data_IF_904137526585
#
_entry.id   IF_904137526585
#
_cell.length_a   1.000
_cell.length_b   1.000
_cell.length_c   1.000
_cell.angle_alpha   90.00
_cell.angle_beta   90.00
_cell.angle_gamma   90.00
#
_symmetry.space_group_name_H-M   'P 1'
#
loop_
_entity.id
_entity.type
_entity.pdbx_description
1 polymer ?
#
# COMPACT_ATOMS: atom_id res chain seq x y z
N UNK A 1 -35.73 11.22 -26.90
CA UNK A 1 -35.36 9.84 -26.35
C UNK A 1 -33.65 9.47 -26.87
N UNK A 2 -33.05 10.21 -27.81
CA UNK A 2 -31.90 10.13 -28.35
C UNK A 2 -31.19 11.01 -28.01
N UNK A 3 -31.35 12.24 -26.95
CA UNK A 3 -30.13 12.63 -25.92
C UNK A 3 -29.52 11.55 -24.92
N UNK A 4 -31.07 11.16 -24.67
CA UNK A 4 -30.37 10.29 -23.42
C UNK A 4 -29.65 9.00 -23.40
N UNK A 5 -29.89 8.81 -24.63
CA UNK A 5 -28.92 7.41 -24.75
C UNK A 5 -27.90 7.99 -25.00
N UNK A 6 -27.74 9.21 -25.81
CA UNK A 6 -26.07 9.67 -25.91
C UNK A 6 -25.35 10.07 -25.02
N UNK A 7 -26.03 10.67 -23.77
CA UNK A 7 -25.50 10.68 -22.42
C UNK A 7 -25.47 9.07 -21.42
N UNK A 8 -26.24 8.78 -21.42
CA UNK A 8 -25.81 7.30 -21.11
C UNK A 8 -24.96 6.44 -21.93
N UNK A 9 -24.39 6.93 -23.15
CA UNK A 9 -23.25 5.93 -23.91
C UNK A 9 -22.36 6.64 -22.92
N UNK A 10 -22.21 8.24 -23.29
CA UNK A 10 -20.83 8.52 -22.92
C UNK A 10 -20.43 8.33 -21.55
N UNK A 11 -21.27 8.58 -21.11
CA UNK A 11 -20.93 8.23 -19.11
C UNK A 11 -20.83 6.93 -19.12
N UNK A 12 -21.53 5.75 -19.82
CA UNK A 12 -20.77 4.31 -19.67
C UNK A 12 -19.18 4.12 -20.39
N UNK A 13 -18.65 5.49 -21.26
CA UNK A 13 -17.78 5.29 -21.97
C UNK A 13 -16.67 5.69 -21.02
N UNK A 14 -17.63 6.34 -20.67
CA UNK A 14 -16.39 7.83 -19.41
C UNK A 14 -16.19 6.49 -18.31
N UNK A 15 -17.02 6.09 -17.67
CA UNK A 15 -16.95 5.06 -16.64
C UNK A 15 -15.74 3.42 -17.18
N UNK A 16 -16.19 2.68 -18.75
CA UNK A 16 -14.99 2.14 -18.95
C UNK A 16 -13.45 2.83 -19.13
N UNK A 17 -13.68 3.63 -19.76
CA UNK A 17 -12.20 4.38 -19.73
C UNK A 17 -11.60 4.89 -18.66
N UNK A 18 -12.03 5.27 -17.54
CA UNK A 18 -11.70 6.24 -16.07
C UNK A 18 -10.77 4.25 -15.69
N UNK A 19 -12.24 3.07 -15.32
CA UNK A 19 -11.73 1.57 -15.51
C UNK A 19 -10.05 1.24 -15.59
N UNK A 20 -10.13 1.18 -17.48
CA UNK A 20 -8.73 0.93 -18.17
C UNK A 20 -7.87 1.52 -17.26
N UNK A 21 -7.67 3.15 -17.29
CA UNK A 21 -6.73 3.80 -16.99
C UNK A 21 -6.12 3.69 -15.38
N UNK A 22 -6.77 3.75 -14.21
CA UNK A 22 -6.63 3.65 -13.58
C UNK A 22 -6.05 1.84 -13.05
N UNK A 23 -6.08 0.89 -13.79
CA UNK A 23 -5.62 -0.48 -13.77
C UNK A 23 -4.08 -0.30 -14.67
N UNK A 24 -3.74 0.84 -15.13
CA UNK A 24 -2.53 1.07 -15.98
C UNK A 24 -1.02 0.78 -15.03
N UNK A 25 -0.89 1.58 -13.84
CA UNK A 25 0.16 1.12 -13.38
C UNK A 25 -0.10 0.38 -12.24
N UNK A 26 -1.39 -0.67 -12.64
CA UNK A 26 -1.17 -1.81 -11.60
C UNK A 26 -0.83 -3.17 -12.34
N UNK A 27 -0.92 -2.87 -13.88
CA UNK A 27 -0.34 -3.28 -14.73
C UNK A 27 0.93 -3.47 -14.75
N UNK A 28 1.48 -2.38 -14.78
CA UNK A 28 3.02 -1.39 -14.70
C UNK A 28 3.81 -2.67 -13.36
N UNK A 29 3.05 -2.25 -12.13
CA UNK A 29 3.49 -2.84 -10.98
C UNK A 29 3.93 -4.35 -10.86
N UNK A 30 3.37 -5.13 -11.51
CA UNK A 30 3.24 -6.73 -11.72
C UNK A 30 4.21 -6.74 -13.48
N UNK A 31 4.44 -5.59 -14.20
CA UNK A 31 5.28 -6.26 -15.25
C UNK A 31 7.00 -5.65 -14.83
N UNK A 32 7.04 -4.79 -14.05
CA UNK A 32 8.44 -4.70 -13.28
C UNK A 32 8.79 -5.66 -12.60
N UNK A 33 7.70 -6.41 -11.75
CA UNK A 33 8.34 -7.53 -10.53
C UNK A 33 8.57 -8.14 -11.15
N UNK A 34 7.65 -8.69 -12.41
CA UNK A 34 8.13 -10.03 -13.59
C UNK A 34 9.80 -9.78 -14.29
N UNK A 35 9.76 -8.85 -14.93
CA UNK A 35 11.32 -8.23 -15.58
C UNK A 35 11.93 -8.69 -14.68
N UNK A 36 11.97 -8.02 -13.22
CA UNK A 36 13.19 -8.10 -12.62
C UNK A 36 13.19 -9.64 -11.98
N UNK A 37 12.20 -10.35 -11.95
CA UNK A 37 12.11 -11.61 -11.15
C UNK A 37 13.05 -12.52 -12.57
N UNK A 38 12.51 -12.56 -13.80
CA UNK A 38 12.89 -13.27 -14.48
C UNK A 38 14.33 -12.58 -15.25
N UNK A 39 15.18 -11.66 -14.90
CA UNK A 39 16.38 -11.37 -15.16
C UNK A 39 17.13 -11.78 -14.19
N UNK A 40 16.74 -11.53 -12.36
CA UNK A 40 17.69 -12.11 -10.99
C UNK A 40 17.49 -13.85 -11.63
N UNK A 41 16.74 -14.33 -12.04
CA UNK A 41 16.55 -15.53 -12.05
C UNK A 41 17.33 -16.31 -13.48
N UNK A 42 17.27 -15.91 -14.32
CA UNK A 42 17.95 -16.57 -15.56
C UNK A 42 19.03 -15.91 -15.79
N UNK A 43 19.19 -14.76 -15.69
CA UNK A 43 20.27 -14.13 -16.14
C UNK A 43 21.16 -13.48 -14.85
N UNK A 44 21.07 -13.49 -14.08
CA UNK A 44 22.14 -13.51 -12.60
C UNK A 44 22.27 -15.19 -12.69
N UNK A 45 21.82 -15.85 -12.47
CA UNK A 45 22.34 -17.43 -12.12
C UNK A 45 23.09 -18.01 -13.45
N UNK A 46 22.61 -17.52 -14.97
CA UNK A 46 23.52 -17.57 -15.62
C UNK A 46 24.86 -17.11 -16.02
N UNK A 47 25.16 -16.08 -15.31
CA UNK A 47 26.62 -15.15 -15.05
C UNK A 47 27.06 -16.29 -14.12
N UNK A 48 26.50 -16.44 -12.83
CA UNK A 48 27.47 -16.42 -11.32
C UNK A 48 27.65 -18.49 -11.32
N UNK A 49 26.37 -19.16 -12.12
CA UNK A 49 26.41 -20.29 -11.26
C UNK A 49 27.72 -21.07 -11.66
N UNK A 50 28.38 -21.12 -12.45
CA UNK A 50 29.17 -22.22 -12.80
C UNK A 50 30.27 -22.11 -11.71
N UNK A 51 30.23 -20.93 -11.52
CA UNK A 51 32.00 -20.21 -10.37
C UNK A 51 31.43 -20.59 -8.97
N UNK A 52 30.00 -20.01 -8.43
CA UNK A 52 29.80 -20.17 -7.29
C UNK A 52 28.43 -20.43 -7.00
N UNK A 53 28.07 -21.99 -7.39
CA UNK A 53 26.88 -22.50 -7.41
C UNK A 53 25.92 -22.86 -6.18
N UNK A 54 26.07 -22.24 -5.21
CA UNK A 54 25.49 -22.62 -3.49
C UNK A 54 25.10 -21.39 -3.30
N UNK A 55 26.24 -20.22 -3.31
CA UNK A 55 25.35 -18.93 -3.38
C UNK A 55 24.35 -18.34 -4.24
N UNK A 56 24.89 -18.58 -5.57
CA UNK A 56 23.82 -18.30 -6.57
C UNK A 56 22.44 -18.76 -6.43
N UNK A 57 22.22 -20.18 -6.02
CA UNK A 57 21.17 -21.38 -5.86
C UNK A 57 20.37 -20.35 -4.56
N UNK A 58 21.02 -20.02 -3.17
CA UNK A 58 20.60 -19.51 -2.18
C UNK A 58 20.09 -18.18 -2.42
N UNK A 59 20.65 -17.23 -3.45
CA UNK A 59 20.29 -15.74 -3.79
C UNK A 59 18.98 -16.03 -4.48
N UNK A 60 19.33 -16.64 -5.75
CA UNK A 60 17.81 -17.15 -6.52
C UNK A 60 16.59 -17.52 -5.71
N UNK A 61 16.62 -18.51 -4.94
CA UNK A 61 15.79 -18.91 -3.71
C UNK A 61 15.28 -17.35 -3.01
N UNK A 62 16.07 -17.06 -2.07
CA UNK A 62 15.81 -15.66 -1.37
C UNK A 62 15.17 -14.52 -1.93
N UNK A 63 15.46 -14.17 -3.89
CA UNK A 63 14.98 -12.89 -4.10
C UNK A 63 13.89 -13.35 -4.49
N UNK A 64 13.35 -14.85 -5.03
CA UNK A 64 12.17 -15.55 -5.19
C UNK A 64 11.32 -15.46 -4.07
N UNK A 65 11.48 -16.11 -2.84
CA UNK A 65 10.84 -15.36 -1.65
C UNK A 65 10.29 -14.34 -1.50
N UNK A 66 11.21 -13.20 -1.59
CA UNK A 66 10.95 -12.19 -1.50
C UNK A 66 10.36 -11.21 -2.60
N UNK A 67 9.74 -11.84 -3.74
CA UNK A 67 9.28 -11.80 -4.86
C UNK A 67 7.81 -11.79 -4.52
N UNK A 68 7.23 -13.13 -4.22
CA UNK A 68 6.49 -14.05 -3.23
C UNK A 68 5.75 -12.79 -2.79
N UNK A 69 6.44 -12.76 -1.64
CA UNK A 69 5.92 -11.82 -0.47
C UNK A 69 5.58 -10.04 -1.09
N UNK A 70 6.59 -9.57 -1.74
CA UNK A 70 5.92 -8.72 -2.82
C UNK A 70 4.61 -8.34 -3.37
N UNK A 71 4.64 -9.99 -4.30
CA UNK A 71 3.12 -10.05 -4.65
C UNK A 71 2.09 -10.16 -4.36
N UNK A 72 1.95 -11.20 -3.14
CA UNK A 72 1.41 -11.32 -1.98
C UNK A 72 0.61 -10.64 -1.56
N UNK A 73 1.75 -9.57 -1.16
CA UNK A 73 1.47 -8.07 0.14
C UNK A 73 0.96 -6.65 -1.16
N UNK A 74 1.27 -7.13 -2.27
CA UNK A 74 0.36 -6.23 -2.82
C UNK A 74 -0.73 -6.59 -3.65
N UNK A 75 -0.93 -7.62 -4.15
CA UNK A 75 -2.54 -8.38 -4.49
C UNK A 75 -3.44 -8.14 -3.01
N UNK A 76 -3.03 -8.66 -1.92
CA UNK A 76 -4.14 -8.11 -0.84
C UNK A 76 -4.13 -6.62 -0.91
N UNK A 77 -3.10 -6.15 -0.78
CA UNK A 77 -3.07 -4.34 -0.67
C UNK A 77 -4.44 -3.65 -1.91
N UNK A 78 -4.01 -4.22 -2.95
CA UNK A 78 -5.42 -4.30 -4.40
C UNK A 78 -6.54 -4.93 -3.72
N UNK A 79 -6.56 -5.98 -3.74
CA UNK A 79 -7.72 -6.74 -3.29
C UNK A 79 -9.10 -6.11 -2.44
N UNK A 80 -8.06 -5.71 -1.38
CA UNK A 80 -8.89 -5.48 0.03
C UNK A 80 -9.19 -4.26 -0.21
N UNK A 81 -11.21 -4.07 -0.02
CA UNK A 81 -11.48 -3.13 0.50
C UNK A 81 -11.75 -2.33 1.59
N UNK A 82 -11.56 -1.21 1.60
CA UNK A 82 -11.78 -0.39 2.64
C UNK A 82 -12.82 0.12 3.44
N UNK A 83 -14.12 -0.04 2.12
CA UNK A 83 -15.24 0.41 2.71
C UNK A 83 -16.27 -0.49 3.92
N UNK A 84 -16.62 -0.29 4.37
CA UNK A 84 -17.38 -0.47 5.69
C UNK A 84 -18.43 -1.13 4.81
N UNK A 85 -18.04 -2.76 5.65
CA UNK A 85 -18.93 -4.24 5.10
C UNK A 85 -20.60 -4.03 5.46
N UNK A 86 -20.49 -3.60 6.56
CA UNK A 86 -21.75 -3.45 7.45
C UNK A 86 -22.13 -2.14 7.54
N UNK A 87 -22.63 -1.29 7.42
CA UNK A 87 -23.56 0.22 8.00
C UNK A 87 -24.49 -0.20 9.05
N UNK A 88 -24.03 -0.25 10.36
CA UNK A 88 -25.72 -0.14 11.44
C UNK A 88 -26.66 0.47 11.50
N UNK A 89 -27.61 -0.30 12.19
CA UNK A 89 -28.82 1.05 11.96
C UNK A 89 -28.40 2.10 12.91
N UNK A 90 -28.88 3.17 12.61
CA UNK A 90 -29.06 4.24 12.96
C UNK A 90 -29.38 3.93 14.90
N UNK A 91 -30.09 2.98 15.49
CA UNK A 91 -30.02 2.54 16.89
C UNK A 91 -28.70 1.83 18.02
N UNK A 92 -27.68 1.62 16.74
CA UNK A 92 -26.53 1.11 17.59
C UNK A 92 -25.53 1.60 17.65
N UNK A 93 -25.74 3.64 17.33
CA UNK A 93 -25.10 4.48 17.73
C UNK A 93 -26.20 5.36 17.54
N UNK A 94 -26.40 6.35 19.12
CA UNK A 94 -27.07 7.20 18.64
C UNK A 94 -27.78 7.84 17.34
N UNK A 95 -28.11 7.98 16.49
CA UNK A 95 -27.85 8.69 15.24
C UNK A 95 -27.40 10.23 14.99
N UNK A 96 -27.86 10.72 16.19
CA UNK A 96 -27.77 12.36 16.03
C UNK A 96 -26.46 12.78 16.41
N UNK A 97 -25.39 11.62 16.82
CA UNK A 97 -24.24 11.84 17.06
C UNK A 97 -22.71 11.44 16.20
N UNK A 98 -23.46 10.61 15.26
CA UNK A 98 -22.44 9.90 13.91
C UNK A 98 -22.88 10.70 12.91
N UNK A 99 -21.50 11.30 12.11
CA UNK A 99 -21.37 12.28 11.22
C UNK A 99 -21.80 10.96 10.10
N UNK A 100 -23.00 11.58 8.63
CA UNK A 100 -23.18 10.61 7.55
C UNK A 100 -22.37 11.42 6.33
N UNK A 101 -22.13 10.68 5.51
CA UNK A 101 -21.65 10.82 4.28
C UNK A 101 -22.90 11.40 3.28
N UNK A 102 -22.85 12.55 2.74
CA UNK A 102 -24.00 12.97 2.19
C UNK A 102 -23.78 12.07 0.68
N UNK A 103 -23.00 11.92 -0.04
CA UNK A 103 -22.66 10.74 -1.32
C UNK A 103 -22.66 9.65 -1.00
N UNK A 104 -22.51 8.58 0.50
CA UNK A 104 -22.96 6.93 0.07
C UNK A 104 -24.07 7.19 1.48
N UNK A 105 -24.90 8.27 1.45
CA UNK A 105 -25.88 8.06 2.33
C UNK A 105 -26.19 7.33 3.57
N UNK A 106 -24.87 6.68 3.89
CA UNK A 106 -23.93 6.21 5.04
C UNK A 106 -23.97 6.92 6.14
N UNK A 107 -23.82 5.96 7.26
CA UNK A 107 -22.99 6.53 8.64
C UNK A 107 -21.49 6.17 8.45
N UNK A 108 -20.37 7.72 8.78
CA UNK A 108 -19.05 7.79 8.50
C UNK A 108 -18.80 7.66 9.58
N UNK A 109 -17.72 6.66 9.94
CA UNK A 109 -17.44 6.23 11.21
C UNK A 109 -15.99 7.47 11.19
N UNK A 110 -16.06 7.84 12.57
CA UNK A 110 -14.13 8.32 12.96
C UNK A 110 -13.43 7.49 12.31
N UNK A 111 -12.64 8.93 11.63
CA UNK A 111 -11.34 8.41 10.85
C UNK A 111 -11.68 8.21 9.53
N UNK A 112 -13.15 7.88 9.08
CA UNK A 112 -13.47 7.69 7.87
C UNK A 112 -13.49 8.85 7.05
N UNK A 113 -13.21 8.65 5.39
CA UNK A 113 -13.42 9.91 4.58
C UNK A 113 -14.07 9.14 3.14
N UNK A 114 -14.59 9.90 2.94
CA UNK A 114 -15.28 9.69 1.02
C UNK A 114 -14.22 9.84 0.29
N UNK A 115 -14.11 8.45 -0.47
CA UNK A 115 -12.91 8.99 -1.62
C UNK A 115 -13.44 9.21 -2.77
N UNK A 116 -13.63 10.22 -3.50
CA UNK A 116 -14.68 10.76 -5.13
C UNK A 116 -13.67 9.65 -6.11
N UNK A 117 -12.80 9.33 -6.13
CA UNK A 117 -12.01 8.06 -6.90
C UNK A 117 -12.51 6.58 -6.58
N UNK A 118 -12.98 6.38 -5.51
CA UNK A 118 -13.20 5.11 -5.27
C UNK A 118 -14.77 4.97 -5.26
N UNK A 119 -15.74 6.56 -5.00
CA UNK A 119 -16.99 6.21 -4.70
C UNK A 119 -17.49 5.57 -3.76
N UNK A 120 -16.64 5.64 -2.38
CA UNK A 120 -16.88 4.88 -1.24
C UNK A 120 -16.38 5.50 -0.07
N UNK A 121 -16.92 5.23 1.34
CA UNK A 121 -16.04 5.64 2.46
C UNK A 121 -15.05 4.81 2.65
N UNK A 122 -13.76 4.79 2.66
CA UNK A 122 -12.75 4.41 3.47
C UNK A 122 -12.93 4.46 4.90
N UNK A 123 -12.45 3.07 6.19
CA UNK A 123 -12.22 3.47 6.85
C UNK A 123 -11.07 3.58 7.36
N UNK A 124 -10.91 4.48 8.28
CA UNK A 124 -9.05 5.02 8.46
C UNK A 124 -8.70 5.49 7.37
N UNK A 125 -9.08 5.95 6.48
CA UNK A 125 -8.84 6.63 5.16
C UNK A 125 -7.25 7.25 5.05
N UNK A 126 -6.36 6.51 4.75
CA UNK A 126 -4.81 7.11 4.85
C UNK A 126 -4.74 7.72 3.29
N UNK A 127 -4.75 7.26 2.14
CA UNK A 127 -4.99 7.97 0.91
C UNK A 127 -5.49 7.12 -0.31
N UNK A 128 -5.67 7.87 -1.45
CA UNK A 128 -6.43 7.03 -3.07
C UNK A 128 -5.08 6.81 -3.89
N UNK A 129 -4.45 5.73 -3.44
CA UNK A 129 -3.12 5.16 -4.12
C UNK A 129 -3.45 4.75 -6.00
N UNK A 130 -2.76 5.65 -6.91
CA UNK A 130 -3.23 5.16 -8.37
C UNK A 130 -2.25 4.03 -8.41
N UNK A 131 -1.24 3.70 -7.92
CA UNK A 131 -0.62 2.11 -7.96
C UNK A 131 -1.09 1.28 -7.14
N UNK A 132 -1.87 1.35 -6.54
CA UNK A 132 -2.84 -0.08 -6.37
C UNK A 132 -4.32 -0.25 -6.49
N UNK A 133 -5.05 0.43 -7.66
CA UNK A 133 -5.97 1.08 -8.22
C UNK A 133 -6.80 1.01 -6.86
N UNK A 134 -6.87 1.42 -5.77
CA UNK A 134 -7.89 1.50 -4.49
C UNK A 134 -6.95 2.41 -3.45
N UNK A 135 -7.90 2.50 -2.50
CA UNK A 135 -7.85 3.14 -1.12
C UNK A 135 -6.98 2.80 -0.37
N UNK A 136 -5.82 3.17 0.30
CA UNK A 136 -5.13 2.73 1.37
C UNK A 136 -5.69 3.08 2.87
N UNK A 137 -6.09 2.23 3.54
CA UNK A 137 -6.87 2.55 4.68
C UNK A 137 -7.20 0.89 5.94
N UNK A 138 -8.35 1.06 6.55
CA UNK A 138 -8.31 0.39 8.08
C UNK A 138 -7.48 -1.32 7.33
N UNK A 139 -8.02 -1.79 6.48
CA UNK A 139 -8.10 -3.46 6.33
C UNK A 139 -6.69 -3.29 5.45
N UNK A 140 -6.20 -2.76 4.88
CA UNK A 140 -5.01 -3.13 3.81
C UNK A 140 -3.63 -2.78 4.55
N UNK A 141 -3.88 -1.62 4.90
CA UNK A 141 -2.97 -0.85 5.42
C UNK A 141 -1.37 -1.79 5.73
N UNK A 142 -1.59 -2.38 6.54
CA UNK A 142 -0.77 -3.58 6.33
C UNK A 142 0.12 -4.12 5.53
N UNK A 143 -1.04 -4.35 4.19
CA UNK A 143 -0.24 -5.27 2.89
C UNK A 143 0.18 -3.95 2.29
N UNK A 144 -0.31 -2.53 2.42
CA UNK A 144 0.28 -1.84 1.38
C UNK A 144 1.91 -1.46 2.36
N UNK A 145 2.14 -1.55 3.41
CA UNK A 145 3.18 -1.06 4.51
C UNK A 145 4.47 -2.74 3.95
N UNK A 146 3.81 -3.86 4.13
CA UNK A 146 4.57 -5.30 3.88
C UNK A 146 4.73 -5.07 2.31
N UNK A 147 4.24 -4.47 1.23
CA UNK A 147 4.26 -4.34 0.12
C UNK A 147 5.79 -3.11 -0.19
N UNK A 148 5.49 -2.16 0.52
CA UNK A 148 6.94 -1.32 0.50
C UNK A 148 7.74 -1.82 1.13
N UNK A 149 7.85 -2.42 1.99
CA UNK A 149 9.06 -3.24 2.41
C UNK A 149 9.58 -4.25 1.53
N UNK A 150 8.58 -5.27 1.36
CA UNK A 150 9.14 -6.09 1.09
C UNK A 150 10.00 -5.80 -0.79
N UNK A 151 9.26 -4.66 -1.61
CA UNK A 151 9.77 -4.19 -2.49
C UNK A 151 11.20 -3.57 -2.29
N UNK A 152 11.49 -2.78 -1.06
CA UNK A 152 12.55 -2.25 -0.55
C UNK A 152 13.77 -3.17 -0.45
N UNK A 153 13.39 -4.13 0.24
CA UNK A 153 14.25 -5.63 0.26
C UNK A 153 14.32 -6.00 -0.70
N UNK A 154 13.50 -6.69 -2.03
CA UNK A 154 14.19 -7.33 -3.21
C UNK A 154 14.53 -5.89 -4.02
N UNK A 155 14.67 -4.58 -4.16
CA UNK A 155 15.81 -4.02 -4.80
C UNK A 155 16.61 -3.89 -4.55
N UNK A 156 17.32 -3.80 -2.82
CA UNK A 156 18.63 -4.06 -2.21
C UNK A 156 18.99 -5.56 -2.27
N UNK A 157 18.66 -6.74 -2.60
CA UNK A 157 19.06 -7.65 -2.85
C UNK A 157 19.05 -7.93 -4.68
N UNK A 158 18.45 -7.30 -5.50
CA UNK A 158 19.05 -6.73 -6.70
C UNK A 158 20.18 -6.29 -7.03
N UNK A 159 20.36 -5.54 -6.41
CA UNK A 159 21.66 -4.18 -6.44
C UNK A 159 22.35 -5.14 -5.61
N UNK A 160 22.69 -5.73 -4.28
CA UNK A 160 23.90 -6.23 -4.16
C UNK A 160 24.41 -7.46 -4.43
N UNK A 161 23.78 -7.93 -5.21
CA UNK A 161 23.68 -9.34 -5.79
C UNK A 161 24.37 -8.76 -7.26
N UNK A 162 23.90 -7.57 -7.56
CA UNK A 162 24.60 -7.09 -9.68
C UNK A 162 25.82 -6.33 -9.37
N UNK A 163 26.34 -6.48 -8.11
CA UNK A 163 26.88 -4.96 -7.74
C UNK A 163 28.37 -5.00 -8.86
N UNK A 164 29.02 -6.08 -9.15
CA UNK A 164 30.43 -6.11 -9.93
C UNK A 164 30.01 -5.49 -10.80
N UNK A 165 28.34 -6.38 -11.86
CA UNK A 165 27.83 -5.74 -12.93
C UNK A 165 27.77 -4.28 -12.76
N UNK A 166 27.26 -3.38 -11.97
CA UNK A 166 27.14 -2.09 -11.96
C UNK A 166 29.13 -1.29 -12.61
N UNK A 167 29.78 -2.10 -11.27
CA UNK A 167 30.99 -2.02 -11.73
C UNK A 167 31.69 -1.97 -13.00
N UNK A 168 31.14 -2.61 -13.45
CA UNK A 168 32.29 -3.35 -15.06
C UNK A 168 31.09 -2.63 -16.15
N UNK A 169 30.16 -2.31 -15.62
CA UNK A 169 29.61 -0.92 -16.72
C UNK A 169 30.28 0.36 -16.76
N UNK A 170 30.76 0.53 -15.79
CA UNK A 170 31.44 2.21 -15.83
C UNK A 170 32.93 1.69 -16.21
N UNK A 171 33.66 0.64 -15.95
CA UNK A 171 35.00 0.19 -16.07
C UNK A 171 35.11 0.19 -17.71
N UNK A 172 34.49 0.36 -18.51
CA UNK A 172 34.51 0.05 -20.44
C UNK A 172 35.08 -1.10 -20.70
N UNK A 173 34.67 -2.14 -20.21
CA UNK A 173 35.09 -3.45 -20.52
C UNK A 173 34.28 -3.93 -21.66
N UNK A 174 34.62 -4.59 -22.76
CA UNK A 174 34.27 -5.11 -23.71
C UNK A 174 32.86 -6.60 -23.76
N UNK A 175 31.78 -5.92 -23.59
CA UNK A 175 30.62 -6.96 -22.71
C UNK A 175 30.74 -8.14 -23.90
N UNK A 176 30.71 -9.45 -23.56
CA UNK A 176 30.19 -10.99 -24.60
C UNK A 176 29.00 -11.05 -24.82
N UNK A 177 27.97 -10.75 -24.09
CA UNK A 177 26.42 -10.89 -24.39
C UNK A 177 25.66 -9.44 -24.17
N UNK A 178 25.64 -8.48 -24.94
CA UNK A 178 25.04 -7.75 -25.14
C UNK A 178 23.61 -7.01 -24.15
N UNK A 179 22.53 -7.99 -25.07
CA UNK A 179 21.23 -7.72 -24.81
C UNK A 179 21.16 -8.05 -22.95
N UNK A 180 21.96 -9.32 -22.26
CA UNK A 180 21.50 -9.94 -21.60
C UNK A 180 21.98 -8.65 -20.26
N UNK A 181 23.22 -8.28 -20.88
CA UNK A 181 23.80 -6.95 -19.88
C UNK A 181 22.70 -6.10 -20.15
N UNK A 182 22.12 -5.33 -21.30
CA UNK A 182 21.46 -4.07 -21.18
C UNK A 182 19.98 -4.73 -20.54
N UNK A 183 19.37 -6.18 -20.00
CA UNK A 183 18.79 -6.48 -19.50
C UNK A 183 19.04 -6.20 -18.30
N UNK A 184 20.25 -6.87 -18.01
CA UNK A 184 20.37 -6.46 -16.55
C UNK A 184 21.13 -5.43 -16.11
N UNK A 185 21.39 -4.25 -16.88
CA UNK A 185 21.65 -3.06 -16.40
C UNK A 185 20.41 -2.02 -16.10
N UNK A 186 19.24 -2.64 -16.86
CA UNK A 186 18.22 -1.78 -16.86
C UNK A 186 17.28 -2.24 -15.85
N UNK A 187 17.25 -3.45 -15.40
CA UNK A 187 16.88 -3.84 -13.62
C UNK A 187 17.64 -3.39 -12.85
N UNK A 188 18.77 -3.09 -12.80
CA UNK A 188 19.60 -2.07 -11.53
C UNK A 188 19.41 -0.86 -11.47
N UNK A 189 19.48 -0.23 -12.84
CA UNK A 189 18.58 1.15 -12.81
C UNK A 189 17.39 1.16 -12.37
N UNK A 190 16.10 0.40 -12.80
CA UNK A 190 15.07 0.54 -12.15
C UNK A 190 15.02 0.01 -10.16
N UNK A 191 16.00 -0.88 -9.98
CA UNK A 191 15.93 -1.09 -8.50
C UNK A 191 16.55 0.54 -7.73
N UNK A 192 17.41 1.03 -8.08
CA UNK A 192 18.01 1.81 -7.34
C UNK A 192 16.71 3.09 -7.51
N UNK A 193 16.50 3.63 -8.59
CA UNK A 193 15.29 4.49 -8.68
C UNK A 193 14.24 4.42 -7.80
N UNK A 194 13.52 2.77 -8.00
CA UNK A 194 12.51 2.52 -7.06
C UNK A 194 12.99 2.53 -5.31
N UNK A 195 14.31 2.37 -5.07
CA UNK A 195 14.78 1.75 -3.44
C UNK A 195 14.66 3.44 -3.11
N UNK A 196 15.25 4.15 -3.75
CA UNK A 196 15.02 5.46 -3.31
C UNK A 196 14.07 5.99 -2.24
N UNK A 197 12.98 6.24 -4.10
CA UNK A 197 11.51 6.48 -3.10
C UNK A 197 11.12 5.78 -2.45
N UNK A 198 11.03 4.23 -2.26
CA UNK A 198 10.38 3.63 -1.87
C UNK A 198 10.59 3.74 -0.19
N UNK A 199 12.28 3.86 -0.02
CA UNK A 199 12.75 4.12 1.69
C UNK A 199 12.44 5.07 1.76
N UNK A 200 12.33 6.15 1.06
CA UNK A 200 11.77 7.57 2.17
C UNK A 200 9.97 7.50 2.30
N UNK A 201 9.60 7.06 1.10
CA UNK A 201 7.81 6.53 1.61
C UNK A 201 7.55 5.87 2.23
N UNK A 202 8.41 4.35 2.84
CA UNK A 202 8.19 3.56 3.55
C UNK A 202 8.49 4.18 5.12
N UNK A 203 9.61 4.94 5.16
CA UNK A 203 10.05 5.70 6.23
C UNK A 203 9.30 6.72 7.10
N UNK A 204 8.07 7.56 5.95
CA UNK A 204 7.69 8.36 6.10
C UNK A 204 6.05 7.79 6.73
N UNK A 205 5.91 6.72 5.87
CA UNK A 205 4.60 5.63 6.42
C UNK A 205 4.88 5.28 8.16
N UNK A 206 6.08 4.55 8.00
CA UNK A 206 6.24 3.72 9.31
C UNK A 206 6.06 5.11 10.54
N UNK A 207 6.89 6.18 10.30
CA UNK A 207 6.39 7.60 11.33
C UNK A 207 5.14 7.55 11.47
N UNK A 208 4.29 7.73 10.31
CA UNK A 208 3.07 7.38 10.93
C UNK A 208 2.38 6.30 11.64
N UNK A 209 2.74 5.86 11.10
CA UNK A 209 2.37 4.35 12.10
C UNK A 209 2.99 4.45 13.55
N UNK A 210 4.02 5.27 13.58
CA UNK A 210 4.45 4.99 15.01
C UNK A 210 3.44 6.22 15.97
N UNK A 211 2.89 6.96 14.80
CA UNK A 211 2.10 8.09 15.45
C UNK A 211 0.61 7.70 15.96
N UNK A 212 0.65 6.68 15.06
CA UNK A 212 -1.36 6.68 15.02
C UNK A 212 -1.73 7.46 14.51
N UNK A 213 -1.15 8.19 12.87
CA UNK A 213 -1.64 8.91 12.18
C UNK A 213 -2.02 8.62 10.82
N UNK A 214 -2.71 9.36 10.07
CA UNK A 214 -3.28 8.74 9.05
C UNK A 214 -2.46 9.87 8.03
N UNK A 215 -2.01 10.03 6.74
CA UNK A 215 -1.90 11.05 5.78
C UNK A 215 -2.69 12.13 6.24
N UNK A 216 -3.85 11.83 6.17
CA UNK A 216 -5.09 13.01 6.24
C UNK A 216 -4.91 13.56 7.44
N UNK A 217 -4.45 12.80 8.67
CA UNK A 217 -4.41 13.70 10.08
C UNK A 217 -3.26 14.17 10.01
N UNK A 218 -1.97 14.07 9.79
CA UNK A 218 -0.74 14.65 9.59
C UNK A 218 -0.48 16.10 9.72
N UNK A 219 -1.48 16.47 9.26
CA UNK A 219 -1.51 17.98 8.23
C UNK A 219 -2.00 18.97 9.49
N UNK A 220 -3.22 17.76 9.80
CA UNK A 220 -4.10 18.53 11.04
C UNK A 220 -3.93 18.52 12.36
N UNK A 221 -3.58 17.43 12.71
CA UNK A 221 -3.71 16.71 14.48
C UNK A 221 -1.82 16.51 14.62
N UNK A 222 -1.68 17.55 15.49
CA UNK A 222 -0.23 17.93 16.33
C UNK A 222 -0.10 16.71 17.34
N UNK A 223 1.45 16.11 16.99
CA UNK A 223 1.47 14.82 17.79
C UNK A 223 1.03 15.14 19.17
N UNK A 224 1.10 15.98 19.92
CA UNK A 224 1.17 16.22 21.47
C UNK A 224 -0.49 16.08 21.87
N UNK A 225 -0.94 16.47 20.50
CA UNK A 225 -2.46 16.82 21.31
C UNK A 225 -3.29 15.36 20.03
N UNK A 226 -2.60 14.28 19.64
CA UNK A 226 -3.16 13.21 18.97
C UNK A 226 -4.13 12.68 19.71
N UNK A 227 -5.39 12.47 19.58
CA UNK A 227 -6.28 11.31 21.17
C UNK A 227 -5.68 9.88 20.35
N UNK A 228 -5.53 9.57 19.38
CA UNK A 228 -5.01 8.34 18.68
C UNK A 228 -4.16 7.53 19.09
N UNK A 229 -3.06 8.54 19.99
CA UNK A 229 -1.85 7.98 19.98
C UNK A 229 -1.76 7.19 21.40
N UNK A 230 -1.39 6.06 21.02
CA UNK A 230 -1.52 4.88 22.51
C UNK A 230 0.11 4.89 23.54
N UNK A 231 0.88 5.18 22.51
CA UNK A 231 2.49 4.83 22.55
C UNK A 231 2.70 4.08 21.82
N UNK A 232 4.04 4.16 20.77
CA UNK A 232 4.72 3.89 19.74
C UNK A 232 4.63 2.27 19.70
N UNK A 233 4.37 1.25 20.37
CA UNK A 233 4.30 0.09 20.65
C UNK A 233 2.92 -0.64 20.21
N UNK A 234 1.77 -0.21 21.05
CA UNK A 234 0.11 -0.46 20.87
C UNK A 234 0.06 0.22 19.30
N UNK A 235 0.89 1.62 18.89
CA UNK A 235 0.40 2.24 17.57
C UNK A 235 0.57 1.17 16.36
N UNK A 236 2.04 0.48 16.47
CA UNK A 236 2.41 -0.10 15.99
C UNK A 236 1.57 -1.79 16.02
N UNK A 237 1.41 -2.50 16.68
CA UNK A 237 0.24 -3.16 16.98
C UNK A 237 -0.93 -3.29 16.75
N UNK A 238 -1.82 -2.02 16.73
CA UNK A 238 -2.61 -1.97 15.92
C UNK A 238 -3.24 -1.33 14.54
N UNK A 239 -1.75 -1.97 13.79
CA UNK A 239 -1.61 -2.28 12.57
C UNK A 239 -1.05 -3.74 12.32
N UNK A 240 -0.04 -4.36 12.74
CA UNK A 240 0.60 -5.61 12.48
C UNK A 240 -0.03 -6.41 13.18
N UNK A 241 -0.84 -6.48 14.74
CA UNK A 241 -1.31 -7.46 15.50
C UNK A 241 -0.70 -7.40 16.74
N UNK A 242 -1.06 -8.36 17.84
CA UNK A 242 -0.22 -8.72 18.84
C UNK A 242 0.77 -10.01 18.49
N UNK A 243 0.47 -10.77 17.62
CA UNK A 243 1.04 -12.27 17.10
C UNK A 243 2.25 -12.08 16.57
N UNK A 244 3.25 -11.43 16.78
CA UNK A 244 4.58 -11.27 16.31
C UNK A 244 5.18 -11.74 15.21
N UNK A 245 4.62 -13.57 14.91
CA UNK A 245 4.97 -14.28 13.91
C UNK A 245 4.32 -13.69 12.87
N UNK A 246 3.25 -13.00 12.42
CA UNK A 246 2.72 -12.86 11.83
C UNK A 246 2.98 -11.37 11.48
N UNK A 247 3.93 -10.79 11.65
CA UNK A 247 4.04 -9.45 11.13
C UNK A 247 4.64 -8.93 9.77
N UNK A 248 5.43 -9.87 9.80
CA UNK A 248 6.18 -9.95 8.04
C UNK A 248 5.22 -10.72 7.28
N UNK A 249 4.34 -11.10 7.32
CA UNK A 249 3.40 -12.25 6.86
C UNK A 249 2.06 -11.20 6.47
N UNK A 250 1.88 -11.09 4.75
CA UNK A 250 0.76 -10.42 4.15
C UNK A 250 -0.65 -11.20 4.51
N UNK A 251 -0.85 -11.63 5.95
CA UNK A 251 -1.90 -12.04 6.84
C UNK A 251 -2.65 -11.21 7.69
N UNK A 252 -4.21 -11.25 7.52
CA UNK A 252 -5.35 -10.15 8.14
C UNK A 252 -4.89 -10.60 9.98
N UNK A 253 -4.33 -9.38 10.29
CA UNK A 253 -4.26 -9.68 11.83
C UNK A 253 -5.03 -8.65 12.78
N UNK A 254 -5.83 -7.95 11.75
CA UNK A 254 -6.47 -6.70 12.59
C UNK A 254 -7.51 -7.58 13.56
N UNK A 255 -7.74 -7.06 15.05
CA UNK A 255 -8.92 -7.41 15.72
C UNK A 255 -10.00 -6.30 15.85
N UNK A 256 -9.89 -5.12 15.30
CA UNK A 256 -10.78 -3.83 15.17
C UNK A 256 -11.64 -4.16 13.96
N UNK A 257 -12.52 -3.81 13.86
CA UNK A 257 -13.52 -4.18 12.64
C UNK A 257 -13.28 -2.48 11.91
N UNK A 258 -12.66 -1.35 12.62
CA UNK A 258 -12.48 0.09 12.09
C UNK A 258 -13.85 0.96 12.34
N UNK A 259 -14.81 0.21 12.88
CA UNK A 259 -15.88 1.41 13.37
C UNK A 259 -15.15 2.20 14.81
N UNK A 260 -14.67 1.18 15.28
CA UNK A 260 -14.04 2.23 16.64
C UNK A 260 -12.97 2.10 16.95
N UNK A 261 -12.27 3.07 17.82
CA UNK A 261 -10.78 3.26 18.03
C UNK A 261 -10.48 3.98 19.47
N UNK A 262 -9.23 2.81 19.48
CA UNK A 262 -9.19 3.59 21.00
C UNK A 262 -8.59 4.34 21.58
N UNK A 263 -8.90 6.20 22.16
CA UNK A 263 -8.48 7.42 22.75
C UNK A 263 -8.30 7.07 24.27
N UNK A 264 -7.09 7.39 24.34
CA UNK A 264 -6.81 7.71 25.82
C UNK A 264 -6.66 6.21 26.78
N UNK A 265 -6.96 6.07 27.64
CA UNK A 265 -7.28 4.56 28.26
C UNK A 265 -8.59 4.11 27.68
N UNK A 266 -9.42 4.57 27.31
CA UNK A 266 -10.80 3.97 26.90
C UNK A 266 -10.98 3.59 25.63
N UNK A 267 -11.77 2.49 25.21
CA UNK A 267 -11.76 2.12 23.92
C UNK A 267 -13.68 3.17 24.08
N UNK A 268 -13.85 4.64 23.63
CA UNK A 268 -14.83 5.04 23.63
C UNK A 268 -15.58 4.79 22.28
N UNK A 269 -17.07 4.41 22.74
CA UNK A 269 -17.90 4.40 21.37
C UNK A 269 -18.10 5.67 20.63
N UNK A 270 -18.31 5.66 19.48
CA UNK A 270 -19.08 6.86 18.76
C UNK A 270 -20.25 7.68 19.58
N UNK A 271 -20.82 6.76 20.26
CA UNK A 271 -21.85 7.28 21.27
C UNK A 271 -21.61 8.10 22.17
N UNK A 272 -20.37 8.67 22.82
CA UNK A 272 -20.10 9.58 23.77
C UNK A 272 -20.20 11.04 23.57
N UNK A 273 -21.29 11.09 22.65
CA UNK A 273 -21.65 12.50 22.37
C UNK A 273 -20.94 13.37 21.69
N UNK A 274 -19.34 13.16 21.53
CA UNK A 274 -18.46 13.76 20.45
C UNK A 274 -18.47 14.47 18.84
N UNK A 275 -18.35 15.96 18.56
CA UNK A 275 -18.32 16.26 17.44
C UNK A 275 -16.86 15.76 17.02
N UNK A 276 -16.77 15.24 15.70
CA UNK A 276 -16.24 14.85 15.14
C UNK A 276 -14.98 15.64 14.62
N UNK A 277 -13.32 15.53 15.02
CA UNK A 277 -12.37 16.25 14.29
C UNK A 277 -12.68 16.57 12.71
N UNK A 278 -13.31 17.67 12.81
CA UNK A 278 -13.64 18.44 11.12
C UNK A 278 -12.66 18.49 10.46
N UNK A 279 -12.24 17.57 9.33
CA UNK A 279 -11.36 17.90 7.99
C UNK A 279 -11.91 19.06 6.83
N UNK A 280 -10.69 19.74 6.35
CA UNK A 280 -10.57 19.92 5.24
C UNK A 280 -11.75 19.58 4.22
N UNK A 281 -12.96 19.80 3.66
CA UNK A 281 -13.51 18.50 2.12
C UNK A 281 -14.31 18.10 3.01
N UNK A 282 -14.46 17.90 3.89
CA UNK A 282 -15.80 16.39 4.46
C UNK A 282 -17.31 17.20 4.34
N UNK A 283 -17.19 18.53 4.32
CA UNK A 283 -18.77 18.84 3.94
C UNK A 283 -18.89 19.06 1.98
N UNK A 284 -18.67 18.58 1.70
CA UNK A 284 -18.44 18.60 -0.03
C UNK A 284 -18.85 17.66 -0.54
#
# INVERSE_FOLDING_TARGET
MTIIKAWTTLTLFANVVKRVVILIPVVFVFGIVAIDWVTFVFVFQSKFYDQRPFTTVAAVVLFTIVSILVLASYIRCVMTSNSPKYNPAPGHFEAAECPRCAKCLSLKPDRAHHCSMCGVCCLKMDHHCPWVANCVGHYNYKYFLLFLFWSCTGCIIYILCNWTEIMSVFAVSAKKNFTLDLMSLFGVISCIAFSITLIFFLGFHLHLVLLNQTTLEYGFIRPSSNPYDQGKRRNFESIFGTKKLFWLLPVNTLEISGWDFTMGNEVLPMSAGRAPVEFPGDNV
#
